data_IF_585393391334
#
_entry.id   IF_585393391334
#
_cell.length_a   1.000
_cell.length_b   1.000
_cell.length_c   1.000
_cell.angle_alpha   90.00
_cell.angle_beta   90.00
_cell.angle_gamma   90.00
#
_symmetry.space_group_name_H-M   'P 1'
#
loop_
_entity.id
_entity.type
_entity.pdbx_description
1 polymer ?
#
# COMPACT_ATOMS: atom_id res chain seq x y z
N UNK A 1 13.68 3.37 2.90
CA UNK A 1 13.46 2.79 2.19
C UNK A 1 11.61 2.64 2.03
N UNK A 2 11.29 3.78 1.30
CA UNK A 2 10.35 4.13 1.41
C UNK A 2 9.14 2.92 0.73
N UNK A 3 7.90 2.66 1.95
CA UNK A 3 6.89 1.57 1.40
C UNK A 3 5.91 2.18 0.75
N UNK A 4 4.62 2.14 0.09
CA UNK A 4 3.86 2.84 -0.25
C UNK A 4 2.86 1.66 -0.13
N UNK A 5 1.54 2.02 0.59
CA UNK A 5 0.22 1.29 0.78
C UNK A 5 -0.81 1.62 0.00
N UNK A 6 -1.33 1.15 -1.41
CA UNK A 6 -2.59 1.61 -2.09
C UNK A 6 -3.63 1.00 -1.22
N UNK A 7 -4.79 1.68 -0.72
CA UNK A 7 -6.34 1.51 -0.11
C UNK A 7 -6.70 1.99 -1.45
N UNK A 8 -8.21 1.70 -1.41
CA UNK A 8 -9.51 1.73 -1.61
C UNK A 8 -10.11 3.04 -1.80
N UNK A 9 -10.07 3.12 -0.46
CA UNK A 9 -10.88 4.78 0.57
C UNK A 9 -10.07 4.88 1.45
N UNK A 10 -10.76 6.20 1.90
CA UNK A 10 -9.80 7.09 2.55
C UNK A 10 -9.35 6.73 4.23
N UNK A 11 -10.95 5.95 4.43
CA UNK A 11 -11.06 5.28 5.86
C UNK A 11 -9.74 4.46 6.17
N UNK A 12 -9.81 3.42 5.13
CA UNK A 12 -8.22 2.55 5.53
C UNK A 12 -7.13 3.04 5.50
N UNK A 13 -6.61 3.91 5.04
CA UNK A 13 -5.06 4.68 4.54
C UNK A 13 -5.78 5.67 5.75
N UNK A 14 -6.36 6.16 6.25
CA UNK A 14 -5.91 7.01 8.06
C UNK A 14 -5.77 6.01 8.63
N UNK A 15 -6.61 4.40 9.00
CA UNK A 15 -6.74 4.01 9.75
C UNK A 15 -5.22 2.96 9.83
N UNK A 16 -4.61 2.80 8.70
CA UNK A 16 -3.41 2.46 8.22
C UNK A 16 -1.95 3.72 8.44
N UNK A 17 -2.63 4.58 8.40
CA UNK A 17 -1.86 5.79 8.49
C UNK A 17 -1.57 6.13 10.01
N UNK A 18 -2.69 5.68 11.18
CA UNK A 18 -2.41 6.07 12.60
C UNK A 18 -1.83 4.54 13.34
N UNK A 19 -2.16 3.72 12.97
CA UNK A 19 -1.38 2.06 13.04
C UNK A 19 0.24 2.35 12.80
N UNK A 20 0.79 2.73 12.20
CA UNK A 20 2.33 2.98 11.81
C UNK A 20 2.38 3.75 12.77
N UNK A 21 1.86 5.54 12.63
CA UNK A 21 2.61 6.22 13.41
C UNK A 21 2.51 5.89 14.85
N UNK A 22 1.54 5.06 15.58
CA UNK A 22 1.29 4.87 17.03
C UNK A 22 1.98 3.68 16.76
N UNK A 23 2.53 2.74 16.06
CA UNK A 23 3.86 1.71 16.10
C UNK A 23 5.63 2.37 16.52
N UNK A 24 5.12 3.83 16.08
CA UNK A 24 6.30 4.70 15.98
C UNK A 24 6.90 4.82 14.50
N UNK A 25 6.62 4.51 13.30
CA UNK A 25 7.11 4.41 12.09
C UNK A 25 6.39 5.82 11.54
N UNK A 26 7.32 6.64 10.92
CA UNK A 26 6.97 7.79 9.54
C UNK A 26 5.69 6.90 9.26
N UNK A 27 4.84 7.88 8.94
CA UNK A 27 3.85 7.49 7.57
C UNK A 27 2.70 8.70 7.18
N UNK A 28 2.72 8.89 6.25
CA UNK A 28 2.07 10.04 5.51
C UNK A 28 1.27 9.14 4.53
N UNK A 29 -0.28 9.98 4.40
CA UNK A 29 -1.38 9.80 3.46
C UNK A 29 -1.64 10.86 2.80
N UNK A 30 -1.33 10.20 1.29
CA UNK A 30 -1.61 11.32 -0.29
C UNK A 30 -3.00 10.96 -0.97
N UNK A 31 -3.15 11.22 -1.80
CA UNK A 31 -4.28 11.43 -2.57
C UNK A 31 -3.61 11.19 -3.62
N UNK A 32 -3.31 10.32 -4.48
CA UNK A 32 -2.62 10.38 -5.97
C UNK A 32 -3.74 9.85 -7.01
N UNK A 33 -3.66 10.34 -8.13
CA UNK A 33 -4.47 9.79 -9.14
C UNK A 33 -3.99 8.87 -10.17
N UNK A 34 -4.49 7.94 -10.09
CA UNK A 34 -4.25 7.01 -11.28
C UNK A 34 -3.97 7.50 -12.49
N UNK A 35 -3.14 7.88 -13.28
CA UNK A 35 -3.15 7.73 -14.86
C UNK A 35 -3.00 6.65 -15.73
N UNK A 36 -4.14 5.79 -15.40
CA UNK A 36 -4.80 5.05 -16.15
C UNK A 36 -6.02 5.07 -17.20
N UNK A 37 -5.51 4.82 -19.02
CA UNK A 37 -6.17 5.42 -19.75
C UNK A 37 -7.41 5.04 -19.72
N UNK A 38 -8.55 6.04 -19.86
CA UNK A 38 -9.85 5.89 -19.96
C UNK A 38 -10.57 6.36 -19.08
N UNK A 39 -10.30 6.34 -17.83
CA UNK A 39 -11.18 6.54 -16.68
C UNK A 39 -10.64 7.81 -15.79
N UNK A 40 -10.93 8.85 -15.85
CA UNK A 40 -10.83 10.20 -14.75
C UNK A 40 -10.80 10.01 -13.68
N UNK A 41 -11.20 9.05 -12.89
CA UNK A 41 -12.27 9.12 -11.87
C UNK A 41 -11.45 8.51 -10.62
N UNK A 42 -10.52 7.49 -10.76
CA UNK A 42 -9.65 6.96 -9.49
C UNK A 42 -9.26 7.41 -8.17
N UNK A 43 -9.32 7.78 -7.70
CA UNK A 43 -8.24 8.66 -6.35
C UNK A 43 -8.16 7.72 -6.01
N UNK A 44 -6.90 7.11 -6.09
CA UNK A 44 -5.93 6.13 -4.84
C UNK A 44 -5.46 6.68 -3.62
N UNK A 45 -5.75 6.34 -2.61
CA UNK A 45 -5.43 6.67 -1.03
C UNK A 45 -4.10 5.49 -0.73
N UNK A 46 -2.72 6.43 -0.67
CA UNK A 46 -1.63 6.14 -0.69
C UNK A 46 -1.15 6.30 0.81
N UNK A 47 -0.80 5.42 1.56
CA UNK A 47 -0.33 5.40 2.60
C UNK A 47 1.84 5.59 2.18
N UNK A 48 2.40 6.42 2.54
CA UNK A 48 3.32 6.08 2.09
C UNK A 48 3.94 6.52 3.86
N UNK A 49 5.59 5.06 4.16
CA UNK A 49 5.85 4.72 4.94
C UNK A 49 7.54 4.90 5.20
N UNK A 50 8.35 4.68 6.31
CA UNK A 50 9.40 4.12 6.40
C UNK A 50 9.35 2.91 7.43
N UNK A 51 8.10 2.48 7.48
CA UNK A 51 8.39 1.28 8.40
C UNK A 51 8.87 -0.02 7.48
N UNK A 52 9.43 -1.18 8.01
CA UNK A 52 9.90 -2.48 7.86
C UNK A 52 8.74 -3.19 7.21
N UNK A 53 9.49 -3.55 5.21
CA UNK A 53 8.01 -4.35 4.44
C UNK A 53 7.41 -5.38 5.75
N UNK A 54 8.12 -6.30 6.76
CA UNK A 54 7.12 -7.60 7.51
C UNK A 54 6.73 -6.47 7.85
N UNK A 55 6.79 -5.68 8.93
CA UNK A 55 5.47 -5.03 9.73
C UNK A 55 4.49 -4.81 8.54
N UNK A 56 4.27 -4.02 7.61
CA UNK A 56 3.26 -3.46 6.47
C UNK A 56 3.09 -4.68 5.66
N UNK A 57 3.36 -5.99 5.71
CA UNK A 57 3.00 -7.23 5.21
C UNK A 57 1.70 -7.25 6.03
N UNK A 58 1.94 -7.39 7.53
CA UNK A 58 1.72 -8.10 8.56
C UNK A 58 0.19 -7.10 8.58
N UNK A 59 0.01 -5.52 8.41
CA UNK A 59 -0.59 -4.69 8.70
C UNK A 59 -1.66 -4.64 7.57
N UNK A 60 -1.27 -5.34 6.51
CA UNK A 60 -2.25 -4.93 5.44
C UNK A 60 -2.84 -6.55 4.54
N UNK A 61 -2.45 -8.19 5.79
CA UNK A 61 -2.16 -9.11 5.49
C UNK A 61 -4.18 -9.29 5.70
N UNK A 62 -3.85 -8.73 7.04
CA UNK A 62 -5.47 -8.56 6.97
C UNK A 62 -6.50 -7.43 6.29
N UNK A 63 -6.31 -6.62 5.31
CA UNK A 63 -7.28 -6.23 4.36
C UNK A 63 -6.81 -6.13 2.79
N UNK A 64 -7.86 -5.69 2.35
CA UNK A 64 -7.86 -5.97 0.70
C UNK A 64 -6.91 -4.42 0.00
N UNK A 65 -5.73 -4.41 0.73
CA UNK A 65 -5.09 -3.52 -0.09
C UNK A 65 -3.54 -3.95 -0.43
N UNK A 66 -2.76 -2.82 -1.16
CA UNK A 66 -1.97 -3.43 -1.65
C UNK A 66 -0.39 -2.84 -1.51
N UNK A 67 0.50 -3.48 -1.40
CA UNK A 67 1.64 -2.91 -0.51
C UNK A 67 2.57 -2.42 -2.11
N UNK A 68 3.07 -0.99 -2.72
CA UNK A 68 4.13 -1.15 -3.16
C UNK A 68 5.62 -0.83 -2.95
N UNK A 69 6.54 -1.62 -3.29
CA UNK A 69 7.67 -1.07 -2.63
C UNK A 69 8.62 -0.56 -3.40
N UNK A 70 8.74 0.73 -3.12
CA UNK A 70 9.17 1.79 -4.27
C UNK A 70 10.88 1.65 -3.69
N UNK A 71 11.65 0.39 -4.67
CA UNK A 71 13.08 0.34 -4.64
C UNK A 71 13.46 1.40 -5.35
N UNK A 72 14.53 2.14 -4.90
CA UNK A 72 14.68 3.47 -6.09
C UNK A 72 16.38 3.45 -7.24
N UNK A 73 15.98 1.76 -7.46
CA UNK A 73 16.45 1.03 -8.69
C UNK A 73 16.12 0.42 -9.49
N UNK A 74 14.57 -0.05 -8.82
CA UNK A 74 14.17 -0.86 -10.05
C UNK A 74 12.38 -0.08 -9.88
N UNK A 75 12.39 0.50 -11.16
CA UNK A 75 10.76 0.81 -11.30
C UNK A 75 10.24 -0.37 -12.11
N UNK A 76 9.96 -1.53 -10.72
CA UNK A 76 9.24 -2.19 -11.24
C UNK A 76 8.32 -2.57 -10.40
N UNK A 77 6.79 -2.22 -10.48
CA UNK A 77 5.86 -2.67 -8.92
C UNK A 77 5.85 -3.99 -9.40
N UNK A 78 6.27 -4.86 -8.36
CA UNK A 78 5.75 -6.23 -8.33
C UNK A 78 4.97 -6.19 -7.32
N UNK A 79 3.30 -6.95 -8.68
CA UNK A 79 2.41 -7.25 -7.81
C UNK A 79 2.41 -8.98 -7.11
N UNK A 80 1.98 -9.08 -5.66
CA UNK A 80 2.89 -10.13 -5.23
C UNK A 80 0.85 -11.18 -5.56
N UNK A 81 1.09 -12.32 -6.53
CA UNK A 81 0.06 -12.93 -6.93
C UNK A 81 -0.42 -13.83 -6.09
N UNK A 82 -1.85 -13.13 -5.52
CA UNK A 82 -2.91 -14.18 -4.58
C UNK A 82 -3.09 -15.37 -5.10
N UNK A 83 -2.07 -16.65 -5.61
CA UNK A 83 -1.96 -18.25 -5.79
C UNK A 83 -1.12 -19.29 -4.99
N UNK A 84 -2.13 -19.48 -4.07
CA UNK A 84 -1.43 -21.03 -3.45
C UNK A 84 -2.55 -22.07 -2.98
N UNK A 85 -3.88 -21.55 -2.90
CA UNK A 85 -4.99 -22.50 -2.04
C UNK A 85 -5.86 -23.09 -3.08
N UNK A 86 -5.42 -24.28 -3.67
CA UNK A 86 -6.06 -24.86 -4.37
C UNK A 86 -5.26 -26.19 -5.26
N UNK A 87 -4.99 -26.97 -4.40
CA UNK A 87 -4.76 -28.51 -4.83
C UNK A 87 -5.82 -29.45 -4.30
N UNK A 88 -6.13 -30.07 -5.27
CA UNK A 88 -7.14 -31.12 -5.13
C UNK A 88 -6.96 -32.25 -6.33
#
# INVERSE_FOLDING_TARGET
MAIRIHCDDELTADEYGELLRTAGYAAEVEIERFAGEDDDTELDHVVTTDAPLEAVTELVDEGDAFVEVSDPISGTAARVPDEQLGGD
#
